data_IF_202267621625
#
_entry.id   IF_202267621625
#
_cell.length_a   1.000
_cell.length_b   1.000
_cell.length_c   1.000
_cell.angle_alpha   90.00
_cell.angle_beta   90.00
_cell.angle_gamma   90.00
#
_symmetry.space_group_name_H-M   'P 1'
#
loop_
_entity.id
_entity.type
_entity.pdbx_description
1 polymer ?
#
# COMPACT_ATOMS: atom_id res chain seq x y z
N UNK A 1 14.33 24.86 3.97
CA UNK A 1 15.06 22.97 4.51
C UNK A 1 16.56 23.08 3.94
N UNK A 2 17.65 22.84 4.95
CA UNK A 2 18.60 22.32 4.53
C UNK A 2 18.41 20.71 4.11
N UNK A 3 18.60 20.44 2.96
CA UNK A 3 18.51 18.69 2.32
C UNK A 3 20.10 18.16 2.53
N UNK A 4 20.27 17.37 3.31
CA UNK A 4 22.00 16.61 3.36
C UNK A 4 21.80 15.65 2.64
N UNK A 5 21.99 14.78 1.40
CA UNK A 5 22.03 13.65 0.90
C UNK A 5 22.83 12.43 1.48
N UNK A 6 24.01 13.16 1.95
CA UNK A 6 25.04 12.24 2.84
C UNK A 6 24.59 11.82 4.02
N UNK A 7 23.56 12.11 4.89
CA UNK A 7 23.05 11.40 6.23
C UNK A 7 21.59 10.44 5.41
N UNK A 8 21.37 10.48 4.24
CA UNK A 8 20.24 9.50 4.10
C UNK A 8 20.94 8.38 3.08
N UNK A 9 21.70 7.37 3.59
CA UNK A 9 22.43 6.34 3.48
C UNK A 9 21.60 5.29 2.84
N UNK A 10 20.20 5.72 3.34
CA UNK A 10 19.25 4.44 2.67
C UNK A 10 18.31 4.42 1.47
N UNK A 11 18.62 6.13 0.93
CA UNK A 11 17.80 6.86 0.36
C UNK A 11 17.27 6.04 -1.31
N UNK A 12 18.46 4.98 -1.34
CA UNK A 12 17.89 4.71 -2.84
C UNK A 12 16.72 2.95 -2.59
N UNK A 13 17.59 2.22 -1.21
CA UNK A 13 16.35 0.96 -1.17
C UNK A 13 15.30 1.26 -0.18
N UNK A 14 14.91 2.42 0.51
CA UNK A 14 13.88 3.00 1.20
C UNK A 14 13.08 3.70 -0.15
N UNK A 15 13.05 4.05 -0.88
CA UNK A 15 12.28 4.75 -2.31
C UNK A 15 12.09 3.99 -2.84
N UNK A 16 12.67 2.37 -3.47
CA UNK A 16 12.28 1.71 -4.06
C UNK A 16 11.11 0.87 -3.21
N UNK A 17 11.07 0.60 -2.56
CA UNK A 17 10.50 -0.49 -1.64
C UNK A 17 9.15 0.41 -1.11
N UNK A 18 9.22 1.73 -1.21
CA UNK A 18 8.05 2.65 -0.93
C UNK A 18 7.33 2.72 -2.44
N UNK A 19 8.09 2.84 -3.53
CA UNK A 19 8.00 2.81 -5.11
C UNK A 19 6.68 2.24 -5.47
N UNK A 20 6.99 0.63 -4.39
CA UNK A 20 6.46 -0.51 -5.38
C UNK A 20 4.69 -0.77 -4.36
N UNK A 21 4.58 0.40 -3.61
CA UNK A 21 3.50 0.23 -2.51
C UNK A 21 3.78 -0.39 -0.97
N UNK A 22 4.82 -0.41 -1.10
CA UNK A 22 5.45 -1.21 0.18
C UNK A 22 5.54 -0.32 1.41
N UNK A 23 5.21 -1.01 2.91
CA UNK A 23 5.15 -0.34 4.05
C UNK A 23 6.09 -0.43 4.70
N UNK A 24 6.83 0.28 4.79
CA UNK A 24 8.17 -0.05 5.70
C UNK A 24 7.81 0.37 7.21
N UNK A 25 8.31 -0.94 7.93
CA UNK A 25 7.89 -0.86 9.37
C UNK A 25 8.89 -1.31 10.27
N UNK A 26 8.61 -1.68 11.95
CA UNK A 26 9.59 -2.16 12.54
C UNK A 26 10.22 -3.60 11.97
N UNK A 27 9.67 -4.15 11.13
CA UNK A 27 10.35 -5.13 10.61
C UNK A 27 11.56 -5.03 9.74
N UNK A 28 11.18 -3.84 9.02
CA UNK A 28 12.34 -3.84 8.44
C UNK A 28 13.55 -2.75 8.68
N UNK A 29 14.01 -2.94 10.11
CA UNK A 29 14.86 -2.14 11.17
C UNK A 29 16.09 -0.78 10.39
N UNK A 30 16.84 -1.36 9.63
CA UNK A 30 17.73 -0.72 8.75
C UNK A 30 16.73 0.83 8.18
N UNK A 31 15.82 0.37 7.78
CA UNK A 31 14.74 1.38 6.64
C UNK A 31 14.08 2.32 7.60
N UNK A 32 13.80 1.17 8.54
CA UNK A 32 12.67 1.97 9.76
C UNK A 32 13.59 3.47 10.56
N UNK A 33 14.57 2.64 11.23
CA UNK A 33 15.60 3.95 11.85
C UNK A 33 15.61 5.17 10.67
N UNK A 34 16.49 4.76 9.77
CA UNK A 34 16.81 5.41 8.70
C UNK A 34 15.63 6.84 8.32
N UNK A 35 14.24 6.15 8.05
CA UNK A 35 13.23 7.36 7.75
C UNK A 35 12.75 7.82 9.48
N UNK A 36 12.71 7.22 10.42
CA UNK A 36 12.86 8.13 11.54
C UNK A 36 13.71 9.00 12.05
N UNK A 37 14.96 8.95 12.39
CA UNK A 37 15.96 9.45 12.27
C UNK A 37 16.15 10.95 11.06
N UNK A 38 15.69 10.56 10.11
CA UNK A 38 15.93 11.75 9.03
C UNK A 38 14.42 11.83 8.68
N UNK A 39 13.51 11.68 9.26
CA UNK A 39 11.94 12.25 9.14
C UNK A 39 11.86 13.20 7.74
N UNK A 40 12.13 14.54 8.52
CA UNK A 40 11.63 15.57 7.62
C UNK A 40 12.35 15.96 6.21
N UNK A 41 13.68 15.67 6.42
CA UNK A 41 14.69 15.17 5.58
C UNK A 41 13.78 14.89 3.85
N UNK A 42 13.40 13.14 4.53
CA UNK A 42 12.62 12.38 3.76
C UNK A 42 11.80 12.66 2.85
N UNK A 43 10.26 13.45 4.31
CA UNK A 43 9.36 14.02 3.72
C UNK A 43 9.59 15.06 1.98
N UNK A 44 10.53 16.26 3.03
CA UNK A 44 10.99 17.30 1.79
C UNK A 44 11.31 16.83 0.54
N UNK A 45 12.34 16.09 0.27
CA UNK A 45 12.42 15.09 -0.71
C UNK A 45 11.87 14.59 -1.84
N UNK A 46 11.11 13.42 -1.38
CA UNK A 46 9.93 12.92 -1.78
C UNK A 46 8.74 13.52 -2.06
N UNK A 47 8.67 14.94 -1.36
CA UNK A 47 7.26 15.56 -1.73
C UNK A 47 7.78 16.52 -2.94
N UNK A 48 9.05 17.46 -2.84
CA UNK A 48 9.80 17.95 -3.84
C UNK A 48 9.71 17.04 -5.33
N UNK A 49 9.89 15.95 -5.48
CA UNK A 49 9.45 14.65 -6.04
C UNK A 49 8.29 14.42 -6.77
N UNK A 50 7.49 14.62 -5.78
CA UNK A 50 5.95 14.32 -6.15
C UNK A 50 5.15 13.23 -5.47
N UNK A 51 5.49 13.05 -4.62
CA UNK A 51 5.59 11.39 -3.68
C UNK A 51 5.06 12.42 -1.96
N UNK A 52 3.70 11.43 -1.78
CA UNK A 52 3.55 11.77 -0.13
C UNK A 52 3.70 10.68 0.21
N UNK A 53 4.89 11.30 1.06
CA UNK A 53 5.46 10.07 2.37
C UNK A 53 4.89 10.46 3.25
N UNK A 54 3.78 9.20 4.21
CA UNK A 54 2.76 9.26 5.09
C UNK A 54 4.30 8.35 6.35
N UNK A 55 3.44 8.98 7.45
CA UNK A 55 4.07 8.62 8.75
C UNK A 55 2.73 8.42 9.46
N UNK A 56 2.57 7.12 9.62
CA UNK A 56 1.09 6.74 10.24
C UNK A 56 1.27 6.20 12.28
N UNK A 57 0.47 6.46 12.53
CA UNK A 57 0.72 6.65 14.17
C UNK A 57 0.52 5.19 14.34
N UNK A 58 0.46 4.22 13.80
CA UNK A 58 0.59 2.73 13.94
C UNK A 58 2.14 2.23 14.08
N UNK A 59 2.86 2.73 13.39
CA UNK A 59 4.12 3.23 13.22
C UNK A 59 5.31 2.07 11.91
N UNK A 60 4.43 2.50 10.78
CA UNK A 60 5.03 2.38 9.89
C UNK A 60 5.49 3.38 8.38
N UNK A 61 5.49 3.69 7.38
CA UNK A 61 6.12 4.64 6.50
C UNK A 61 5.33 4.10 5.56
N UNK A 62 4.51 4.71 3.74
CA UNK A 62 4.36 4.30 3.08
C UNK A 62 3.97 5.69 1.89
N UNK A 63 4.09 5.54 0.72
CA UNK A 63 3.53 6.45 -0.41
C UNK A 63 2.14 6.48 -0.80
N UNK A 64 1.43 7.65 -0.24
CA UNK A 64 -0.18 7.60 -0.97
C UNK A 64 -0.45 7.25 -2.23
N UNK A 65 -0.65 6.49 -2.56
CA UNK A 65 -1.33 5.73 -4.14
C UNK A 65 -1.90 6.67 -4.46
N UNK A 66 -1.46 7.68 -5.64
CA UNK A 66 -1.95 8.30 -6.79
C UNK A 66 -2.98 7.45 -7.30
N UNK A 67 -4.28 8.33 -7.00
CA UNK A 67 -5.66 7.61 -7.30
C UNK A 67 -5.72 7.44 -8.79
N UNK A 68 -5.03 7.79 -9.70
CA UNK A 68 -4.95 7.56 -10.78
C UNK A 68 -4.47 6.45 -11.28
N UNK A 69 -3.62 5.45 -10.61
CA UNK A 69 -2.86 4.11 -10.79
C UNK A 69 -3.24 2.91 -9.87
N UNK A 70 -4.26 2.71 -8.99
CA UNK A 70 -5.22 1.75 -8.68
C UNK A 70 -6.00 1.17 -10.12
N UNK A 71 -5.79 0.94 -10.51
CA UNK A 71 -6.46 0.34 -12.19
C UNK A 71 -6.70 -1.49 -11.74
N UNK A 72 -6.99 -1.48 -10.76
CA UNK A 72 -7.24 -3.13 -10.59
C UNK A 72 -7.39 -3.91 -12.17
N UNK A 73 -6.62 -4.58 -11.76
CA UNK A 73 -5.95 -5.17 -13.27
C UNK A 73 -7.70 -6.06 -13.82
N UNK A 74 -7.86 -6.03 -15.03
CA UNK A 74 -8.80 -6.24 -15.79
C UNK A 74 -9.60 -7.57 -15.26
N UNK A 75 -8.31 -8.77 -14.72
CA UNK A 75 -8.62 -10.27 -14.37
C UNK A 75 -9.38 -10.02 -13.25
N UNK A 76 -8.85 -9.32 -11.85
CA UNK A 76 -9.37 -8.81 -10.80
C UNK A 76 -10.70 -8.22 -10.76
N UNK A 77 -10.93 -7.55 -11.87
CA UNK A 77 -12.25 -6.46 -11.67
C UNK A 77 -13.19 -7.73 -12.28
N UNK A 78 -12.88 -8.67 -13.05
CA UNK A 78 -14.05 -9.64 -14.16
C UNK A 78 -14.33 -10.84 -12.67
N UNK A 79 -13.09 -10.90 -11.87
CA UNK A 79 -13.10 -12.10 -10.80
C UNK A 79 -14.04 -11.52 -9.98
N UNK A 80 -13.57 -10.01 -8.82
CA UNK A 80 -14.59 -9.42 -8.30
C UNK A 80 -16.12 -9.49 -8.77
N UNK A 81 -16.57 -9.03 -10.38
CA UNK A 81 -18.04 -9.02 -10.71
C UNK A 81 -18.70 -10.22 -11.02
N UNK A 82 -17.78 -11.38 -11.42
CA UNK A 82 -18.21 -12.54 -10.94
C UNK A 82 -18.30 -13.07 -9.82
N UNK A 83 -18.03 -12.87 -9.14
CA UNK A 83 -18.46 -13.31 -7.34
C UNK A 83 -19.63 -12.30 -6.99
N UNK A 84 -19.34 -11.30 -7.29
CA UNK A 84 -20.77 -10.52 -7.24
C UNK A 84 -21.89 -11.24 -7.82
N UNK A 85 -22.11 -11.53 -9.15
CA UNK A 85 -23.16 -12.25 -9.63
C UNK A 85 -22.95 -13.41 -8.95
N UNK A 86 -22.10 -14.21 -8.94
CA UNK A 86 -22.63 -15.76 -7.92
C UNK A 86 -23.36 -15.48 -6.88
N UNK A 87 -23.19 -14.35 -5.75
CA UNK A 87 -23.47 -14.25 -4.75
C UNK A 87 -25.15 -13.88 -4.97
N UNK A 88 -25.34 -12.79 -5.35
CA UNK A 88 -26.81 -12.59 -6.12
C UNK A 88 -27.67 -13.62 -6.95
N UNK A 89 -26.77 -14.24 -7.29
CA UNK A 89 -27.54 -16.09 -7.87
C UNK A 89 -27.64 -16.72 -6.76
N UNK A 90 -27.38 -16.93 -5.60
CA UNK A 90 -27.24 -17.75 -5.30
C UNK A 90 -28.60 -17.25 -3.60
N UNK A 91 -28.23 -16.42 -3.62
CA UNK A 91 -28.80 -15.09 -2.73
C UNK A 91 -30.39 -15.16 -3.53
N UNK A 92 -30.70 -15.37 -4.29
CA UNK A 92 -31.86 -15.52 -5.42
C UNK A 92 -32.67 -16.72 -5.33
N UNK A 93 -31.80 -17.57 -5.35
CA UNK A 93 -32.09 -19.04 -4.71
C UNK A 93 -32.48 -19.58 -3.22
N UNK A 94 -32.63 -18.46 -2.34
CA UNK A 94 -32.61 -18.62 -1.05
C UNK A 94 -31.35 -19.93 -0.33
N UNK A 95 -30.22 -19.28 -1.35
CA UNK A 95 -29.08 -20.06 -0.77
C UNK A 95 -28.21 -19.28 0.46
N UNK A 96 -27.66 -19.09 1.38
CA UNK A 96 -26.88 -18.55 1.86
C UNK A 96 -25.22 -18.60 0.93
N UNK A 97 -24.99 -17.72 0.73
CA UNK A 97 -23.87 -16.88 -0.36
C UNK A 97 -22.55 -17.07 0.52
N UNK A 98 -22.54 -17.22 1.83
CA UNK A 98 -21.06 -16.88 2.10
C UNK A 98 -20.83 -18.40 2.71
N UNK A 99 -21.99 -19.00 3.27
CA UNK A 99 -21.79 -20.77 3.13
C UNK A 99 -21.20 -21.30 2.01
N UNK A 100 -22.24 -21.23 1.24
CA UNK A 100 -21.41 -22.07 -0.40
C UNK A 100 -20.35 -21.39 -1.02
N UNK A 101 -19.67 -19.83 -0.63
CA UNK A 101 -17.85 -19.47 -0.89
C UNK A 101 -17.59 -20.17 -0.09
N UNK A 102 -17.73 -19.95 1.17
CA UNK A 102 -16.71 -21.23 1.88
C UNK A 102 -16.61 -21.97 1.99
N UNK A 103 -17.31 -23.75 1.00
CA UNK A 103 -17.15 -24.85 0.75
C UNK A 103 -18.18 -25.58 1.12
N UNK A 104 -19.00 -24.98 2.26
CA UNK A 104 -20.49 -25.38 2.68
C UNK A 104 -21.50 -25.79 1.61
N UNK A 105 -22.11 -27.36 1.69
CA UNK A 105 -22.93 -27.81 0.96
C UNK A 105 -24.37 -27.36 0.83
#
# INVERSE_FOLDING_TARGET
>A
MHLDLSEMSQLAPIFRELFKGYHISRRDPELYAQLSNCQDQYRTLFKALGYELVCDTRGFYYFVPELAAAQVNKTAQRLALFTFILVEHLADQGRDPMAVLDGGS
#
